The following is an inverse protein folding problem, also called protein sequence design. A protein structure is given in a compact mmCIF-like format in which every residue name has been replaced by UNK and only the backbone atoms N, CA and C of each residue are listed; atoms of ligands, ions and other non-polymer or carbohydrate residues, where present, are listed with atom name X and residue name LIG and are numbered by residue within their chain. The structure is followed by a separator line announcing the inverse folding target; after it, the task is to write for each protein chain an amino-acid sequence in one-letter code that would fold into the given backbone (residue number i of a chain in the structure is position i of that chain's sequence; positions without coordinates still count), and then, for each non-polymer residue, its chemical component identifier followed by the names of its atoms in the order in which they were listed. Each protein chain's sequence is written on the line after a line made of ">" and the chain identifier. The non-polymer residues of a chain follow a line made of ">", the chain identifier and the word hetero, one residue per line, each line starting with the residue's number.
data_IF_101181048578
#
_entry.id   IF_101181048578
#
_cell.length_a   1.000
_cell.length_b   1.000
_cell.length_c   1.000
_cell.angle_alpha   90.00
_cell.angle_beta   90.00
_cell.angle_gamma   90.00
#
_symmetry.space_group_name_H-M   'P 1'
#
loop_
_entity.id
_entity.type
_entity.pdbx_description
1 polymer ?
#
# COMPACT_ATOMS: atom_id res chain seq x y z
N UNK A 1 -26.15 2.96 20.37
CA UNK A 1 -25.59 3.60 19.69
C UNK A 1 -24.52 5.19 20.28
N UNK A 2 -23.64 4.95 20.19
CA UNK A 2 -22.53 6.16 20.55
C UNK A 2 -22.78 7.51 19.20
N UNK A 3 -22.45 8.73 19.70
CA UNK A 3 -22.15 9.99 19.39
C UNK A 3 -20.72 10.55 20.32
N UNK A 4 -19.44 10.46 18.72
CA UNK A 4 -18.55 11.24 18.89
C UNK A 4 -18.15 12.06 18.25
N UNK A 5 -16.93 13.17 18.37
CA UNK A 5 -16.64 14.31 17.39
C UNK A 5 -15.27 13.21 16.81
N UNK A 6 -15.21 13.34 15.10
CA UNK A 6 -14.08 12.91 14.53
C UNK A 6 -13.28 14.04 14.58
N UNK A 7 -12.21 13.32 15.36
CA UNK A 7 -10.89 14.48 15.43
C UNK A 7 -9.57 14.64 14.23
N UNK A 8 -9.10 15.47 14.08
CA UNK A 8 -7.76 15.39 13.30
C UNK A 8 -6.65 16.37 14.45
N UNK A 9 -5.96 15.74 15.22
CA UNK A 9 -5.35 16.28 16.18
C UNK A 9 -6.58 16.56 17.51
N UNK A 10 -6.39 17.81 17.73
CA UNK A 10 -7.28 18.42 18.74
C UNK A 10 -8.64 19.01 17.82
N UNK A 11 -8.31 19.06 16.77
CA UNK A 11 -9.54 19.75 16.05
C UNK A 11 -10.94 18.87 15.39
N UNK A 12 -11.92 19.73 15.62
CA UNK A 12 -13.09 18.70 15.24
C UNK A 12 -13.44 18.71 14.17
N UNK A 13 -12.94 17.87 13.29
CA UNK A 13 -13.95 17.55 11.81
C UNK A 13 -15.32 17.77 11.84
N UNK A 14 -16.27 16.77 12.82
CA UNK A 14 -17.01 16.77 12.21
C UNK A 14 -17.87 15.81 13.58
N UNK A 15 -18.90 15.75 13.99
CA UNK A 15 -19.75 14.21 14.66
C UNK A 15 -20.09 13.20 13.87
N UNK A 16 -19.94 12.12 14.11
CA UNK A 16 -19.97 10.84 13.74
C UNK A 16 -20.60 10.13 15.06
N UNK A 17 -21.98 9.37 14.38
CA UNK A 17 -22.44 8.70 14.53
C UNK A 17 -22.46 7.19 15.04
N UNK A 18 -22.40 6.12 15.63
CA UNK A 18 -22.01 4.66 15.42
C UNK A 18 -22.52 3.82 16.05
N UNK A 19 -22.95 2.96 15.74
CA UNK A 19 -23.92 2.04 16.13
C UNK A 19 -23.63 1.09 17.27
N UNK A 20 -24.04 -0.55 17.92
CA UNK A 20 -23.44 -1.28 18.44
C UNK A 20 -22.48 -2.07 18.31
N UNK A 21 -22.25 -2.03 16.58
CA UNK A 21 -21.72 -2.95 16.12
C UNK A 21 -20.07 -2.28 15.52
N UNK A 22 -20.30 -0.81 15.69
CA UNK A 22 -19.01 -0.62 15.18
C UNK A 22 -19.37 0.75 14.17
N UNK A 23 -20.38 0.09 13.68
CA UNK A 23 -20.61 1.00 12.25
C UNK A 23 -20.94 2.14 12.08
N UNK A 24 -20.57 3.07 11.48
CA UNK A 24 -21.03 4.56 10.62
C UNK A 24 -22.48 4.49 10.71
N UNK A 25 -23.17 4.78 11.59
CA UNK A 25 -24.56 5.10 10.91
C UNK A 25 -24.74 6.77 10.24
N UNK A 26 -24.05 7.49 10.75
CA UNK A 26 -23.81 9.34 10.37
C UNK A 26 -23.21 9.75 10.95
N UNK A 27 -22.69 11.06 9.80
CA UNK A 27 -21.81 11.80 9.77
C UNK A 27 -22.08 13.39 9.82
N UNK A 28 -21.46 13.88 10.43
CA UNK A 28 -22.18 15.35 10.07
C UNK A 28 -20.66 16.10 10.20
N UNK A 29 -20.76 16.84 8.80
CA UNK A 29 -19.06 17.43 8.20
C UNK A 29 -19.48 18.81 9.01
N UNK A 30 -18.23 19.06 9.95
CA UNK A 30 -18.31 20.91 10.15
C UNK A 30 -17.82 21.87 9.16
N UNK A 31 -17.65 21.04 8.08
CA UNK A 31 -16.97 21.97 6.84
C UNK A 31 -15.85 22.91 7.10
N UNK A 32 -15.16 22.60 7.67
CA UNK A 32 -14.06 23.49 7.91
C UNK A 32 -12.61 23.00 7.29
N UNK A 33 -12.62 22.05 6.04
CA UNK A 33 -11.99 21.14 5.35
C UNK A 33 -10.89 20.32 6.16
N UNK A 34 -11.16 20.07 7.61
CA UNK A 34 -10.24 19.11 8.38
C UNK A 34 -10.36 17.60 8.45
N UNK A 35 -12.00 16.90 7.52
CA UNK A 35 -12.11 15.92 7.34
C UNK A 35 -11.44 15.06 6.29
N UNK A 36 -11.78 13.43 6.76
CA UNK A 36 -10.94 12.71 5.38
C UNK A 36 -11.54 13.23 3.91
N UNK A 37 -10.55 12.65 3.00
CA UNK A 37 -10.83 12.44 2.03
C UNK A 37 -10.65 14.34 1.32
N UNK A 38 -9.79 15.18 2.01
CA UNK A 38 -9.16 15.94 1.62
C UNK A 38 -10.23 17.57 2.24
N UNK A 39 -11.01 16.85 2.84
CA UNK A 39 -12.25 18.08 3.52
C UNK A 39 -13.57 18.28 2.41
N UNK A 40 -13.22 16.74 1.87
CA UNK A 40 -14.67 16.75 1.12
C UNK A 40 -15.26 15.23 1.59
N UNK A 41 -16.12 15.47 2.69
CA UNK A 41 -16.29 14.07 3.16
C UNK A 41 -18.15 13.48 2.96
N UNK A 42 -18.83 13.14 2.66
CA UNK A 42 -20.00 11.97 2.79
C UNK A 42 -20.22 11.15 3.46
N UNK A 43 -21.43 11.45 4.14
CA UNK A 43 -21.46 9.93 4.93
C UNK A 43 -21.41 8.87 4.35
N UNK A 44 -21.29 8.47 3.02
CA UNK A 44 -20.93 7.22 2.82
C UNK A 44 -19.46 6.83 2.10
N UNK A 45 -18.51 8.21 2.02
CA UNK A 45 -17.32 8.09 2.21
C UNK A 45 -16.78 7.78 3.28
N UNK A 46 -16.76 8.57 4.80
CA UNK A 46 -16.70 8.33 6.19
C UNK A 46 -16.97 6.89 5.91
N UNK A 47 -18.21 6.13 5.92
CA UNK A 47 -18.82 4.85 6.22
C UNK A 47 -17.13 3.88 4.92
N UNK A 48 -16.92 4.40 4.29
CA UNK A 48 -16.14 3.49 3.62
C UNK A 48 -14.30 3.44 3.95
N UNK A 49 -14.20 5.05 4.43
CA UNK A 49 -12.99 4.96 5.29
C UNK A 49 -12.88 4.37 6.34
N UNK A 50 -13.95 4.27 7.53
CA UNK A 50 -14.29 3.65 9.06
C UNK A 50 -13.76 1.93 7.97
N UNK A 51 -14.91 1.34 7.21
CA UNK A 51 -14.36 -0.32 7.09
C UNK A 51 -13.12 -0.02 6.68
N UNK A 52 -12.80 0.61 5.64
CA UNK A 52 -11.40 0.40 5.81
C UNK A 52 -10.16 0.43 6.44
N UNK A 53 -10.32 1.16 7.13
CA UNK A 53 -9.30 1.37 8.46
C UNK A 53 -9.26 0.16 8.95
N UNK A 54 -10.54 -0.36 9.54
CA UNK A 54 -10.92 -1.73 10.00
C UNK A 54 -10.01 -2.76 9.95
N UNK A 55 -9.25 -3.36 10.95
CA UNK A 55 -8.47 -4.83 10.86
C UNK A 55 -9.07 -5.51 10.02
N UNK A 56 -8.84 -6.30 9.07
CA UNK A 56 -10.30 -7.19 8.34
C UNK A 56 -10.06 -8.61 9.18
N UNK A 57 -11.82 -9.13 9.78
CA UNK A 57 -12.21 -9.95 10.06
C UNK A 57 -11.54 -11.20 9.74
N UNK A 58 -11.01 -11.21 8.14
CA UNK A 58 -10.67 -12.44 7.88
C UNK A 58 -8.97 -13.07 8.85
N UNK A 59 -8.70 -11.74 9.36
CA UNK A 59 -7.17 -12.05 9.74
C UNK A 59 -7.07 -12.76 11.51
N UNK A 60 -5.79 -13.88 11.52
CA UNK A 60 -6.33 -15.02 12.80
C UNK A 60 -6.37 -14.25 14.17
N UNK A 61 -5.54 -12.78 13.84
CA UNK A 61 -5.49 -12.28 15.00
C UNK A 61 -6.68 -11.81 15.53
N UNK A 62 -7.69 -11.51 14.73
CA UNK A 62 -8.95 -10.58 15.05
C UNK A 62 -9.72 -11.94 15.56
N UNK A 63 -9.68 -12.98 14.79
CA UNK A 63 -10.17 -14.30 15.52
C UNK A 63 -10.70 -14.98 16.36
N UNK A 64 -9.13 -14.40 16.95
CA UNK A 64 -8.21 -14.35 17.93
C UNK A 64 -8.82 -13.71 19.67
N UNK A 65 -9.10 -12.53 18.84
CA UNK A 65 -9.34 -11.19 19.63
C UNK A 65 -10.85 -11.17 20.15
N UNK A 66 -11.90 -11.35 18.78
CA UNK A 66 -13.55 -11.77 19.07
C UNK A 66 -13.99 -12.90 19.92
N UNK A 67 -12.89 -13.66 19.79
CA UNK A 67 -13.40 -14.97 21.07
C UNK A 67 -12.49 -14.76 22.38
N UNK A 68 -11.89 -13.93 22.50
CA UNK A 68 -11.21 -13.57 23.91
C UNK A 68 -12.07 -11.94 24.15
N UNK A 69 -11.80 -11.21 23.79
CA UNK A 69 -12.65 -9.64 24.05
C UNK A 69 -13.92 -10.05 23.96
N UNK A 70 -14.95 -9.22 24.28
CA UNK A 70 -15.89 -8.67 24.50
C UNK A 70 -16.36 -7.76 23.05
N UNK A 71 -15.44 -8.16 22.33
CA UNK A 71 -15.65 -7.45 20.88
C UNK A 71 -16.75 -8.35 19.94
N UNK A 72 -17.61 -7.91 19.09
CA UNK A 72 -18.56 -8.67 17.72
C UNK A 72 -17.49 -8.33 16.67
N UNK A 73 -17.29 -7.06 16.14
CA UNK A 73 -16.81 -6.90 14.78
C UNK A 73 -15.13 -6.22 14.96
N UNK A 74 -14.90 -6.14 13.55
CA UNK A 74 -13.80 -5.72 13.45
C UNK A 74 -13.67 -3.89 13.58
N UNK A 75 -14.99 -3.31 13.86
CA UNK A 75 -15.48 -1.94 13.61
C UNK A 75 -15.41 -1.41 14.82
N UNK A 76 -16.39 -2.46 15.60
CA UNK A 76 -16.74 -1.82 17.20
C UNK A 76 -15.17 -2.25 17.92
N UNK A 77 -14.07 -2.97 17.29
CA UNK A 77 -12.68 -2.97 17.86
C UNK A 77 -12.14 -1.68 17.52
N UNK A 78 -12.27 -1.19 16.15
CA UNK A 78 -11.58 0.02 15.93
C UNK A 78 -12.01 1.20 16.81
N UNK A 79 -13.45 1.17 16.97
CA UNK A 79 -14.40 2.12 18.06
C UNK A 79 -13.97 2.34 19.43
N UNK A 80 -13.64 0.58 19.92
CA UNK A 80 -12.85 0.94 21.26
C UNK A 80 -11.38 1.57 21.33
N UNK A 81 -10.97 1.32 20.44
CA UNK A 81 -8.76 2.08 19.78
C UNK A 81 -9.67 3.11 19.74
N UNK A 82 -10.18 3.99 19.85
CA UNK A 82 -10.61 5.73 19.02
C UNK A 82 -10.71 5.52 17.81
N UNK A 83 -10.04 4.87 17.05
CA UNK A 83 -9.95 4.27 15.60
C UNK A 83 -8.50 5.33 15.55
N UNK A 84 -7.46 5.46 16.90
CA UNK A 84 -6.19 6.09 16.71
C UNK A 84 -5.54 5.22 15.36
N UNK A 85 -4.44 5.95 14.76
CA UNK A 85 -3.50 5.00 13.72
C UNK A 85 -2.04 5.62 13.57
N UNK A 86 -1.36 4.88 13.09
CA UNK A 86 0.09 4.95 13.06
C UNK A 86 0.46 5.77 11.61
N UNK A 87 -0.34 5.65 10.68
CA UNK A 87 -0.55 6.29 9.59
C UNK A 87 -1.21 7.66 9.55
N UNK A 88 -2.04 7.95 10.45
CA UNK A 88 -2.52 9.24 10.19
C UNK A 88 -2.74 9.95 11.19
N UNK A 89 -3.64 11.18 11.59
CA UNK A 89 -3.51 11.65 13.12
C UNK A 89 -5.25 11.76 13.27
N UNK A 90 -6.36 11.12 12.50
CA UNK A 90 -7.60 11.14 12.96
C UNK A 90 -7.94 10.10 13.50
N UNK A 91 -8.37 10.47 14.40
CA UNK A 91 -9.72 9.70 15.96
C UNK A 91 -10.94 10.12 15.92
N UNK A 92 -11.41 9.75 17.08
CA UNK A 92 -12.66 9.82 17.45
C UNK A 92 -12.45 9.64 18.81
N UNK A 93 -13.56 11.00 19.68
CA UNK A 93 -13.51 11.26 21.06
C UNK A 93 -15.10 11.10 21.55
N UNK A 94 -15.49 10.45 22.60
CA UNK A 94 -16.75 10.17 23.10
C UNK A 94 -17.06 12.08 22.86
N UNK A 95 -18.32 12.51 23.04
CA UNK A 95 -18.64 13.70 23.12
C UNK A 95 -18.51 14.18 24.29
N UNK A 96 -18.85 13.09 25.23
CA UNK A 96 -18.93 13.29 26.42
C UNK A 96 -17.69 13.34 27.47
N UNK A 97 -16.38 13.53 26.69
CA UNK A 97 -15.11 13.03 26.74
C UNK A 97 -14.19 14.48 26.53
N UNK A 98 -13.30 15.23 27.55
CA UNK A 98 -11.84 15.68 27.11
C UNK A 98 -10.75 15.02 27.65
N UNK A 99 -10.66 14.67 25.86
CA UNK A 99 -9.41 14.05 25.25
C UNK A 99 -8.80 14.77 24.38
N UNK A 100 -7.51 14.83 24.56
CA UNK A 100 -6.71 15.29 23.77
C UNK A 100 -5.43 14.81 23.09
N UNK A 101 -5.06 15.47 22.21
CA UNK A 101 -4.62 14.21 20.57
C UNK A 101 -2.89 13.72 21.58
N UNK A 102 -2.38 14.67 22.53
CA UNK A 102 -1.23 14.59 22.79
C UNK A 102 -0.80 13.21 23.89
N UNK A 103 -2.23 13.20 24.87
CA UNK A 103 -2.10 12.14 25.69
C UNK A 103 -2.12 10.71 24.88
N UNK A 104 -3.05 10.49 23.87
CA UNK A 104 -3.48 9.19 23.64
C UNK A 104 -3.05 8.75 22.08
N UNK A 105 -1.67 9.92 21.57
CA UNK A 105 -1.19 9.53 20.47
C UNK A 105 -0.47 8.29 20.47
N UNK A 106 0.28 7.38 19.14
CA UNK A 106 1.03 5.58 19.14
C UNK A 106 2.44 6.46 18.58
N UNK A 107 2.74 7.89 18.60
CA UNK A 107 4.21 8.36 18.35
C UNK A 107 4.73 8.86 19.62
N UNK A 108 4.86 8.60 20.75
CA UNK A 108 4.94 9.65 22.04
C UNK A 108 4.84 8.47 23.10
N UNK A 109 3.93 7.12 22.84
CA UNK A 109 3.90 6.36 24.22
C UNK A 109 4.92 6.23 25.32
N UNK A 110 6.21 6.10 24.80
CA UNK A 110 7.40 5.86 25.57
C UNK A 110 7.56 6.82 26.94
N UNK A 111 6.73 7.79 25.89
CA UNK A 111 6.73 9.34 26.94
C UNK A 111 6.27 9.84 27.62
N UNK A 112 4.50 9.44 27.17
CA UNK A 112 3.49 9.44 28.27
C UNK A 112 3.19 8.78 29.59
N UNK A 113 3.93 7.04 29.65
CA UNK A 113 3.32 6.19 30.22
C UNK A 113 3.80 4.90 30.45
N UNK A 114 5.43 5.00 30.91
CA UNK A 114 5.80 3.97 31.34
C UNK A 114 5.59 2.46 30.82
N UNK A 115 4.79 2.84 29.44
CA UNK A 115 4.53 1.57 28.48
C UNK A 115 3.50 1.10 28.98
N UNK A 116 2.23 2.43 30.08
CA UNK A 116 1.18 1.41 29.99
C UNK A 116 -0.17 2.95 29.89
N UNK A 117 -1.29 2.48 29.42
CA UNK A 117 -2.28 3.31 28.92
C UNK A 117 -2.92 3.49 30.18
N UNK A 118 -3.93 4.45 30.55
CA UNK A 118 -4.80 4.43 31.57
C UNK A 118 -6.12 5.16 31.01
N UNK A 119 -7.28 4.79 30.98
CA UNK A 119 -8.14 3.47 31.18
C UNK A 119 -9.40 3.98 30.50
N UNK A 120 -9.65 2.85 30.00
CA UNK A 120 -11.26 1.86 30.55
C UNK A 120 -10.35 0.12 30.48
N UNK A 121 -10.32 -0.25 31.83
CA UNK A 121 -10.59 -1.52 31.96
C UNK A 121 -8.97 -2.62 30.81
N UNK A 122 -8.20 -2.54 31.48
CA UNK A 122 -7.24 -3.42 30.84
C UNK A 122 -5.90 -3.29 29.69
N UNK A 123 -5.50 -1.94 29.73
CA UNK A 123 -4.27 -1.68 29.40
C UNK A 123 -3.85 -1.18 27.55
N UNK A 124 -3.84 -0.30 27.30
CA UNK A 124 -3.34 -0.03 25.97
C UNK A 124 -5.13 0.27 24.70
N UNK A 125 -4.37 0.79 23.99
CA UNK A 125 -5.35 1.01 22.66
C UNK A 125 -4.53 0.70 21.69
N UNK A 126 -4.41 -1.12 21.19
CA UNK A 126 -4.26 -1.41 20.20
C UNK A 126 -3.52 -0.48 18.90
N UNK A 127 -2.74 -0.32 18.76
CA UNK A 127 -2.70 0.02 17.44
C UNK A 127 -2.64 -0.52 15.65
N UNK A 128 -3.08 -1.63 16.38
CA UNK A 128 -2.93 -2.94 15.24
C UNK A 128 -5.05 -2.49 14.57
N UNK A 129 -5.83 -2.18 15.54
CA UNK A 129 -7.31 -1.89 15.64
C UNK A 129 -7.78 -0.98 14.22
N UNK A 130 -6.84 -0.10 13.89
CA UNK A 130 -6.75 0.48 12.65
C UNK A 130 -5.84 -0.05 11.37
N UNK A 131 -5.64 -1.24 11.39
CA UNK A 131 -3.96 -1.73 10.36
C UNK A 131 -4.94 -2.60 9.57
N UNK A 132 -5.26 -1.88 8.41
CA UNK A 132 -6.01 -2.27 7.06
C UNK A 132 -5.10 -3.44 6.60
N UNK A 133 -5.78 -4.14 5.48
CA UNK A 133 -4.82 -5.42 4.63
C UNK A 133 -5.10 -6.60 5.08
N UNK A 134 -4.85 -7.20 3.91
CA UNK A 134 -5.14 -8.95 4.70
C UNK A 134 -4.29 -9.88 4.97
N UNK A 135 -2.90 -9.19 4.60
CA UNK A 135 -1.80 -10.16 4.85
C UNK A 135 -1.60 -9.77 7.07
N UNK A 136 -1.07 -10.93 7.59
CA UNK A 136 -0.58 -11.04 8.68
C UNK A 136 0.56 -9.59 8.87
N UNK A 137 -0.01 -8.84 10.12
CA UNK A 137 1.10 -7.78 10.55
C UNK A 137 0.62 -6.73 11.59
N UNK A 138 1.64 -6.18 12.11
CA UNK A 138 1.31 -5.71 13.57
C UNK A 138 2.52 -4.44 13.10
N UNK A 139 1.83 -3.29 13.78
CA UNK A 139 3.02 -2.46 14.73
C UNK A 139 3.66 -2.81 15.42
N UNK A 140 5.26 -2.79 15.60
CA UNK A 140 5.94 -2.96 16.83
C UNK A 140 6.65 -1.44 17.01
N UNK A 141 5.61 -0.53 18.31
CA UNK A 141 6.05 0.28 18.69
C UNK A 141 7.25 0.58 19.80
N UNK A 142 8.00 -0.71 19.99
CA UNK A 142 9.05 -1.25 21.42
C UNK A 142 10.19 0.07 20.52
N UNK A 143 10.45 0.56 19.57
CA UNK A 143 11.51 1.47 18.80
C UNK A 143 11.17 2.94 18.82
N UNK A 144 11.93 4.50 18.63
CA UNK A 144 11.77 5.45 18.91
C UNK A 144 10.52 5.99 17.35
N UNK A 145 10.67 5.15 16.36
CA UNK A 145 10.07 5.39 14.92
C UNK A 145 8.99 3.45 15.18
N UNK A 146 8.10 3.84 14.84
CA UNK A 146 7.21 2.69 14.89
C UNK A 146 7.37 1.69 13.56
N UNK A 147 7.38 0.40 13.59
CA UNK A 147 7.75 -0.32 12.54
C UNK A 147 7.00 -1.10 12.51
N UNK A 148 6.16 -1.80 10.88
CA UNK A 148 5.18 -2.19 10.77
C UNK A 148 6.24 -4.06 10.07
N UNK A 149 6.21 -4.92 11.26
CA UNK A 149 6.40 -6.24 10.73
C UNK A 149 4.78 -6.63 10.22
N UNK A 150 5.44 -7.37 9.35
CA UNK A 150 4.48 -8.33 7.74
C UNK A 150 4.70 -9.84 7.68
N UNK A 151 4.25 -10.38 8.09
CA UNK A 151 4.46 -11.94 8.42
C UNK A 151 3.64 -12.58 7.16
N UNK A 152 5.01 -13.44 6.47
CA UNK A 152 4.52 -14.78 5.35
C UNK A 152 4.79 -15.46 5.38
N UNK A 153 3.85 -16.28 6.18
CA UNK A 153 4.17 -17.69 5.83
C UNK A 153 3.84 -18.81 4.59
N UNK A 154 3.42 -18.41 3.37
CA UNK A 154 3.26 -18.97 2.05
C UNK A 154 4.53 -18.62 1.42
N UNK A 155 4.58 -19.88 0.31
CA UNK A 155 5.45 -20.27 -0.65
C UNK A 155 6.79 -19.98 0.48
N UNK A 156 7.35 -20.79 1.44
CA UNK A 156 8.61 -19.83 2.46
C UNK A 156 8.83 -18.53 2.50
N UNK A 157 7.68 -18.08 2.78
CA UNK A 157 7.78 -16.68 2.80
C UNK A 157 8.02 -15.62 1.94
N UNK A 158 7.59 -15.66 1.00
CA UNK A 158 7.69 -15.32 -0.76
C UNK A 158 7.71 -13.74 -0.72
N UNK A 159 6.39 -13.05 -0.12
CA UNK A 159 6.24 -11.73 0.19
C UNK A 159 6.64 -11.17 0.79
N UNK A 160 7.58 -11.70 2.08
CA UNK A 160 8.97 -10.69 2.63
C UNK A 160 10.10 -10.72 2.13
N UNK A 161 10.43 -11.84 1.45
CA UNK A 161 11.44 -11.71 0.19
C UNK A 161 11.13 -10.68 -0.88
N UNK A 162 9.95 -10.59 -1.10
CA UNK A 162 9.69 -9.84 -2.73
C UNK A 162 10.40 -8.51 -2.26
N UNK A 163 9.60 -8.03 -0.69
CA UNK A 163 10.12 -6.25 -0.13
C UNK A 163 11.42 -5.58 -0.16
N UNK A 164 11.96 -7.10 0.07
CA UNK A 164 13.36 -7.19 0.03
C UNK A 164 13.78 -7.18 -1.39
N UNK A 165 13.86 -7.85 -2.26
CA UNK A 165 14.41 -7.52 -3.44
C UNK A 165 14.14 -6.32 -3.91
N UNK A 166 12.60 -6.04 -3.85
CA UNK A 166 11.90 -5.01 -4.54
C UNK A 166 12.91 -3.39 -3.95
N UNK A 167 13.46 -3.54 -2.72
CA UNK A 167 14.07 -2.42 -1.64
C UNK A 167 15.42 -2.55 -2.60
N UNK A 168 16.04 -3.51 -3.01
CA UNK A 168 17.80 -3.38 -3.83
C UNK A 168 17.28 -2.75 -4.86
N UNK A 169 16.12 -3.11 -5.56
CA UNK A 169 15.61 -2.68 -7.45
C UNK A 169 16.08 -1.25 -6.98
N UNK A 170 14.61 -0.16 -6.10
CA UNK A 170 15.02 0.63 -6.27
C UNK A 170 16.08 1.47 -5.56
N UNK A 171 17.27 1.13 -4.52
CA UNK A 171 18.21 1.87 -4.13
C UNK A 171 19.26 1.70 -5.77
N UNK A 172 19.08 0.82 -6.24
CA UNK A 172 20.33 0.93 -7.38
C UNK A 172 20.08 1.74 -8.33
N UNK A 173 18.58 2.01 -8.70
CA UNK A 173 18.49 2.99 -9.71
C UNK A 173 18.91 4.94 -8.87
N UNK A 174 19.24 4.58 -7.81
CA UNK A 174 20.00 6.12 -7.06
C UNK A 174 19.73 7.26 -7.91
N UNK A 175 17.76 7.45 -7.67
CA UNK A 175 17.01 8.74 -7.96
C UNK A 175 16.62 9.03 -6.45
N UNK A 176 15.77 10.73 -6.56
CA UNK A 176 15.19 10.85 -5.57
C UNK A 176 13.89 10.65 -5.62
N UNK A 177 13.26 9.34 -6.20
CA UNK A 177 12.25 9.20 -6.09
C UNK A 177 12.27 7.91 -4.60
N UNK A 178 10.68 8.13 -3.46
CA UNK A 178 11.06 8.09 -2.45
C UNK A 178 10.76 7.00 -2.55
N UNK A 179 10.70 5.45 -1.76
CA UNK A 179 10.85 4.20 -1.31
C UNK A 179 10.63 3.81 -0.04
N UNK A 180 9.98 2.52 0.58
CA UNK A 180 10.34 2.43 2.30
C UNK A 180 11.45 1.37 1.69
N UNK A 181 11.92 1.24 2.69
CA UNK A 181 13.07 0.01 3.04
C UNK A 181 12.29 -1.05 3.72
N UNK A 182 12.45 -2.28 3.59
CA UNK A 182 12.25 -3.33 3.97
C UNK A 182 13.48 -4.25 4.34
N UNK A 183 13.83 -5.02 5.47
CA UNK A 183 14.64 -5.40 5.43
C UNK A 183 13.41 -7.34 5.47
N UNK A 184 14.53 -8.30 5.82
CA UNK A 184 13.73 -9.61 5.96
C UNK A 184 14.68 -10.49 6.94
N UNK A 185 13.81 -11.16 7.68
CA UNK A 185 14.44 -12.28 9.14
C UNK A 185 13.12 -13.07 9.15
N UNK A 186 14.14 -14.12 9.54
CA UNK A 186 13.55 -15.80 9.85
C UNK A 186 12.56 -15.19 11.19
N UNK A 187 11.28 -15.41 11.38
CA UNK A 187 10.28 -16.12 12.31
C UNK A 187 10.60 -17.38 13.13
N UNK A 188 10.98 -16.87 14.47
CA UNK A 188 11.05 -18.13 14.94
C UNK A 188 10.22 -19.39 14.98
N UNK A 189 9.13 -19.11 14.55
CA UNK A 189 8.26 -20.35 14.03
C UNK A 189 8.05 -20.97 13.08
N UNK A 190 9.10 -20.59 11.86
CA UNK A 190 9.75 -20.54 10.63
C UNK A 190 9.09 -20.19 9.49
N UNK A 191 8.60 -19.30 9.47
CA UNK A 191 7.95 -18.03 8.99
C UNK A 191 9.24 -17.22 8.45
N UNK A 192 8.55 -15.91 7.26
CA UNK A 192 9.66 -14.65 7.42
C UNK A 192 8.42 -13.84 7.65
N UNK A 193 9.25 -12.63 8.05
CA UNK A 193 9.10 -11.30 8.73
C UNK A 193 9.95 -10.67 7.19
N UNK A 194 9.02 -9.53 7.04
CA UNK A 194 9.41 -8.30 6.45
C UNK A 194 9.05 -7.20 7.11
N UNK A 195 10.08 -5.77 7.98
CA UNK A 195 10.08 -4.70 8.55
C UNK A 195 10.28 -4.11 7.88
N UNK A 196 9.50 -2.81 7.99
CA UNK A 196 9.68 -1.60 7.58
C UNK A 196 9.48 -0.39 8.56
N UNK A 197 10.03 0.90 8.69
CA UNK A 197 9.95 2.40 9.26
C UNK A 197 8.39 2.47 9.06
N UNK A 198 8.01 3.46 10.12
CA UNK A 198 6.89 4.12 9.69
C UNK A 198 7.49 5.36 9.32
N UNK A 199 6.78 5.73 7.62
CA UNK A 199 7.18 6.90 6.84
C UNK A 199 6.24 8.11 7.33
N UNK A 200 5.64 7.70 8.01
CA UNK A 200 4.60 8.61 8.85
C UNK A 200 4.56 9.28 10.19
N UNK A 201 4.25 9.91 10.67
CA UNK A 201 4.72 10.75 11.69
C UNK A 201 3.00 11.61 12.95
N UNK A 202 3.67 12.32 14.23
CA UNK A 202 2.60 13.08 14.29
C UNK A 202 2.55 14.75 13.56
N UNK A 203 3.58 14.44 12.35
CA UNK A 203 3.75 16.01 11.69
C UNK A 203 3.07 15.59 10.26
N UNK A 204 2.96 14.29 9.78
CA UNK A 204 2.58 13.78 8.33
C UNK A 204 1.82 12.57 8.43
N UNK A 205 0.70 12.52 7.31
CA UNK A 205 0.25 11.33 6.91
C UNK A 205 -0.08 11.05 5.88
N UNK A 206 -0.04 10.02 5.98
CA UNK A 206 -0.47 9.43 4.56
C UNK A 206 -2.26 9.53 4.16
N UNK A 207 -2.13 9.90 2.43
CA UNK A 207 -3.39 10.18 1.95
C UNK A 207 -3.55 8.92 0.85
N UNK A 208 -4.36 8.13 0.76
CA UNK A 208 -4.67 7.32 -0.22
C UNK A 208 -4.77 7.52 -1.16
N UNK A 209 -4.03 6.38 -2.99
CA UNK A 209 -4.81 7.43 -4.04
C UNK A 209 -6.10 7.11 -4.20
N UNK A 210 -6.85 6.75 -3.29
CA UNK A 210 -7.99 6.15 -3.23
C UNK A 210 -8.97 7.36 -2.67
N UNK A 211 -8.57 8.06 -1.44
CA UNK A 211 -8.98 9.15 -0.76
C UNK A 211 -8.39 10.34 -1.87
N UNK A 212 -7.43 10.64 -2.42
CA UNK A 212 -7.64 11.56 -3.39
C UNK A 212 -8.50 11.35 -4.45
N UNK A 213 -8.73 10.79 -4.92
CA UNK A 213 -9.32 10.24 -6.49
C UNK A 213 -11.11 10.76 -5.76
N UNK A 214 -11.63 10.20 -4.02
CA UNK A 214 -12.88 10.13 -3.69
C UNK A 214 -12.97 11.30 -3.36
N UNK A 215 -12.13 12.24 -3.03
CA UNK A 215 -12.33 13.66 -2.88
C UNK A 215 -12.52 14.77 -3.61
N UNK A 216 -12.49 14.36 -4.77
CA UNK A 216 -13.03 15.40 -5.79
C UNK A 216 -14.06 14.52 -7.18
N UNK A 217 -14.49 15.83 -7.82
CA UNK A 217 -15.70 15.03 -9.03
C UNK A 217 -14.64 14.69 -9.79
N UNK A 218 -14.51 13.90 -10.44
CA UNK A 218 -13.64 12.88 -11.39
C UNK A 218 -14.56 13.26 -13.16
N UNK A 219 -13.98 13.70 -13.54
CA UNK A 219 -14.91 13.87 -15.26
C UNK A 219 -14.84 12.72 -15.96
N UNK A 220 -16.36 12.24 -16.75
CA UNK A 220 -16.55 11.07 -17.41
C UNK A 220 -15.64 10.47 -18.48
N UNK A 221 -14.74 11.75 -18.75
CA UNK A 221 -13.98 11.19 -20.06
C UNK A 221 -12.53 11.16 -19.30
N UNK A 222 -12.57 11.63 -18.21
CA UNK A 222 -11.01 11.46 -17.69
C UNK A 222 -10.70 10.60 -16.81
N UNK A 223 -9.44 9.54 -17.08
CA UNK A 223 -9.21 8.66 -16.22
C UNK A 223 -8.42 8.54 -14.96
N UNK A 224 -8.88 7.76 -14.18
CA UNK A 224 -8.46 8.26 -12.70
C UNK A 224 -7.09 8.40 -12.57
N UNK A 225 -6.14 7.55 -13.36
CA UNK A 225 -4.76 8.19 -13.30
C UNK A 225 -4.65 9.28 -13.46
N UNK A 226 -4.82 10.01 -14.75
CA UNK A 226 -4.71 11.61 -15.16
C UNK A 226 -5.17 12.49 -14.35
N UNK A 227 -6.78 11.95 -13.74
CA UNK A 227 -7.08 12.78 -12.47
C UNK A 227 -6.62 12.29 -10.98
N UNK A 228 -6.13 11.55 -10.80
CA UNK A 228 -5.22 11.22 -9.77
C UNK A 228 -4.01 12.33 -9.75
N UNK A 229 -3.67 12.26 -10.56
CA UNK A 229 -2.18 13.46 -11.08
C UNK A 229 -2.64 14.74 -11.24
N UNK A 230 -4.11 15.03 -11.45
CA UNK A 230 -4.30 16.49 -11.68
C UNK A 230 -5.11 16.97 -10.01
N UNK A 231 -5.14 16.01 -9.28
CA UNK A 231 -5.57 16.32 -8.25
C UNK A 231 -4.49 16.63 -7.00
N UNK A 232 -3.28 15.80 -7.37
CA UNK A 232 -2.18 16.12 -6.66
C UNK A 232 -1.41 17.33 -7.13
N UNK A 233 -1.69 18.14 -8.61
CA UNK A 233 -0.83 19.10 -8.97
C UNK A 233 -1.95 19.94 -8.32
N UNK A 234 -2.97 20.30 -8.68
CA UNK A 234 -4.39 21.50 -8.03
C UNK A 234 -4.25 21.63 -6.32
N UNK A 235 -3.67 20.61 -5.80
CA UNK A 235 -3.50 20.85 -4.26
C UNK A 235 -2.05 20.64 -4.13
N UNK A 236 -1.36 21.14 -5.06
CA UNK A 236 0.21 22.01 -4.32
C UNK A 236 1.17 20.98 -4.81
N UNK A 237 1.27 20.09 -5.26
CA UNK A 237 2.03 18.72 -5.28
C UNK A 237 3.04 19.14 -6.99
N UNK A 238 4.57 19.28 -7.29
CA UNK A 238 4.62 19.75 -8.56
C UNK A 238 4.60 19.13 -9.84
N UNK A 239 3.88 19.36 -10.69
CA UNK A 239 3.95 18.44 -11.42
C UNK A 239 4.88 17.31 -12.39
N UNK A 240 5.99 17.86 -12.19
CA UNK A 240 7.53 16.94 -12.22
C UNK A 240 7.79 15.88 -11.37
N UNK A 241 7.94 16.53 -9.90
CA UNK A 241 7.42 15.03 -9.07
C UNK A 241 6.13 14.37 -9.21
N UNK A 242 4.98 14.68 -8.99
CA UNK A 242 3.98 13.34 -8.92
C UNK A 242 4.05 13.07 -10.93
N UNK A 243 4.98 12.98 -11.44
CA UNK A 243 4.90 12.64 -13.02
C UNK A 243 5.77 11.67 -12.82
N UNK A 244 7.10 11.69 -12.60
CA UNK A 244 8.29 11.35 -12.57
C UNK A 244 7.88 9.72 -10.98
N UNK A 245 7.52 10.12 -10.44
CA UNK A 245 7.04 9.19 -9.14
C UNK A 245 6.30 7.96 -10.02
N UNK A 246 5.05 8.34 -10.62
CA UNK A 246 4.15 7.31 -11.22
C UNK A 246 4.93 7.21 -12.30
N UNK A 247 5.83 7.11 -13.16
CA UNK A 247 6.16 6.84 -14.17
C UNK A 247 7.43 5.90 -13.48
N UNK A 248 7.88 6.32 -12.50
CA UNK A 248 8.82 5.23 -11.96
C UNK A 248 8.21 3.90 -11.33
N UNK A 249 7.28 4.28 -10.50
CA UNK A 249 6.48 3.25 -9.84
C UNK A 249 5.89 2.04 -11.00
N UNK A 250 5.58 2.75 -12.13
CA UNK A 250 4.51 2.00 -12.85
C UNK A 250 5.47 0.95 -13.76
N UNK A 251 6.98 1.62 -13.60
CA UNK A 251 8.06 1.21 -14.88
C UNK A 251 8.47 -0.07 -13.79
N UNK A 252 8.36 0.17 -12.25
CA UNK A 252 8.83 -0.76 -11.46
C UNK A 252 7.87 -1.75 -11.31
N UNK A 253 6.66 -1.39 -11.22
CA UNK A 253 6.05 -2.50 -10.92
C UNK A 253 5.68 -3.43 -12.51
N UNK A 254 6.37 -3.12 -13.48
CA UNK A 254 5.88 -3.69 -14.53
C UNK A 254 6.97 -4.86 -14.49
N UNK A 255 8.23 -3.99 -14.37
CA UNK A 255 9.32 -5.35 -14.22
C UNK A 255 9.50 -6.07 -12.88
N UNK A 256 8.75 -5.89 -12.07
CA UNK A 256 8.46 -6.79 -10.59
C UNK A 256 7.74 -7.60 -11.02
N UNK A 257 7.27 -7.14 -12.04
CA UNK A 257 5.89 -8.20 -12.22
C UNK A 257 4.17 -8.44 -10.78
N UNK A 258 4.45 -7.10 -10.50
CA UNK A 258 3.73 -6.74 -9.15
C UNK A 258 1.91 -6.48 -9.66
N UNK A 259 1.19 -7.23 -8.86
CA UNK A 259 -0.22 -7.79 -9.40
C UNK A 259 -1.17 -6.96 -8.45
N UNK A 260 -0.77 -6.26 -7.71
CA UNK A 260 -1.68 -5.82 -6.30
C UNK A 260 -1.39 -4.55 -6.08
N UNK A 261 -0.75 -3.69 -6.99
CA UNK A 261 -1.04 -1.73 -6.91
C UNK A 261 -2.19 -1.16 -6.64
N UNK A 262 -3.10 -1.84 -6.09
CA UNK A 262 -4.33 -1.00 -5.85
C UNK A 262 -4.52 0.31 -4.65
N UNK A 263 -5.57 0.77 -5.21
CA UNK A 263 -5.50 2.08 -4.92
C UNK A 263 -5.34 2.86 -3.24
N UNK A 264 -4.96 1.50 -2.02
CA UNK A 264 -4.21 1.98 -0.90
C UNK A 264 -2.84 1.92 -0.65
N UNK A 265 -2.08 1.34 -1.78
CA UNK A 265 -0.63 1.26 -1.72
C UNK A 265 -0.01 2.31 -2.45
N UNK A 266 -0.50 2.86 -2.86
CA UNK A 266 0.29 4.23 -3.22
C UNK A 266 -0.53 5.55 -2.60
N UNK A 267 -0.38 6.88 -2.51
CA UNK A 267 -0.76 8.30 -2.71
C UNK A 267 0.21 8.96 -1.72
N UNK A 268 0.07 10.15 -1.27
CA UNK A 268 0.30 11.01 -0.96
C UNK A 268 0.54 11.43 0.47
N UNK A 269 1.85 12.21 1.06
CA UNK A 269 1.92 12.60 2.38
C UNK A 269 1.41 14.16 2.66
N UNK A 270 0.64 14.33 3.70
CA UNK A 270 0.20 15.40 4.03
C UNK A 270 0.95 16.02 5.36
N UNK A 271 1.34 17.20 5.32
CA UNK A 271 1.35 17.51 6.88
C UNK A 271 0.30 18.04 7.51
N UNK A 272 -0.06 17.44 8.82
CA UNK A 272 -1.26 17.09 9.85
C UNK A 272 -1.38 18.41 10.45
N UNK A 273 -0.39 19.86 10.47
CA UNK A 273 -0.16 21.06 10.94
C UNK A 273 -0.92 21.95 9.96
N UNK A 274 -0.95 22.00 8.81
CA UNK A 274 -0.43 22.50 8.16
C UNK A 274 -2.24 22.57 6.35
N UNK A 275 -2.31 20.90 6.96
CA UNK A 275 -3.38 20.24 5.49
C UNK A 275 -2.57 20.26 4.26
N UNK A 276 -1.51 20.38 3.83
CA UNK A 276 -0.98 21.15 2.90
C UNK A 276 -0.23 19.45 2.41
N UNK A 277 -0.66 18.89 0.84
CA UNK A 277 0.07 17.89 0.39
C UNK A 277 1.63 18.22 0.16
N UNK A 278 2.36 17.36 0.82
CA UNK A 278 3.72 17.35 0.94
C UNK A 278 4.56 17.04 -0.49
N UNK A 279 3.92 16.12 -0.65
CA UNK A 279 4.30 14.95 -2.09
C UNK A 279 3.74 13.77 -2.64
N UNK A 280 4.91 13.23 -3.33
CA UNK A 280 4.15 11.48 -3.43
C UNK A 280 4.32 10.67 -1.93
N UNK A 281 4.16 9.41 -1.59
CA UNK A 281 4.35 8.65 -0.40
C UNK A 281 5.53 7.75 -0.64
N UNK A 282 5.87 7.44 -0.06
CA UNK A 282 7.18 7.34 -0.69
C UNK A 282 7.01 5.26 -1.30
N UNK A 283 7.30 4.94 -2.32
CA UNK A 283 6.67 3.28 -2.12
C UNK A 283 7.00 2.24 -1.63
N UNK A 284 5.78 1.51 -1.31
CA UNK A 284 5.39 0.38 -0.41
C UNK A 284 4.64 -0.79 -1.37
N UNK A 285 4.60 -2.13 -0.07
CA UNK A 285 3.91 -2.81 -0.23
C UNK A 285 4.27 -3.86 -1.72
N UNK A 286 5.30 -3.76 -2.09
CA UNK A 286 5.49 -4.67 -3.24
C UNK A 286 5.97 -6.52 -2.82
N UNK A 287 4.93 -6.93 -1.82
CA UNK A 287 5.60 -8.42 -1.50
C UNK A 287 4.25 -8.81 -2.53
N UNK A 288 3.31 -8.34 -3.45
CA UNK A 288 2.59 -9.41 -4.48
C UNK A 288 3.41 -9.26 -5.44
N UNK A 289 4.50 -9.18 -5.86
CA UNK A 289 5.13 -8.79 -6.87
C UNK A 289 5.77 -10.30 -6.98
N UNK A 290 7.37 -10.48 -8.26
CA UNK A 290 8.23 -11.44 -8.58
C UNK A 290 7.35 -12.88 -8.29
N UNK A 291 5.46 -12.88 -9.61
CA UNK A 291 5.03 -13.97 -9.39
C UNK A 291 4.10 -14.81 -8.21
N UNK A 292 4.39 -14.13 -7.17
CA UNK A 292 4.40 -14.49 -6.01
C UNK A 292 2.82 -15.52 -5.67
N UNK A 293 2.11 -15.09 -6.53
CA UNK A 293 0.48 -16.06 -6.69
C UNK A 293 0.58 -17.49 -7.74
N UNK A 294 1.57 -16.91 -8.40
CA UNK A 294 1.29 -17.83 -9.67
C UNK A 294 1.61 -19.50 -9.32
N UNK A 295 1.24 -20.15 -9.83
CA UNK A 295 1.44 -21.64 -9.62
C UNK A 295 2.39 -22.16 -10.78
N UNK A 296 2.22 -21.64 -12.01
CA UNK A 296 3.31 -22.31 -12.94
C UNK A 296 3.93 -22.88 -12.74
N UNK A 297 4.39 -23.99 -13.20
CA UNK A 297 6.01 -24.90 -12.99
C UNK A 297 6.70 -24.39 -14.20
N UNK A 298 6.87 -23.67 -15.39
CA UNK A 298 7.14 -23.13 -16.52
C UNK A 298 7.70 -22.02 -16.45
N UNK A 299 8.46 -21.31 -16.87
CA UNK A 299 8.48 -19.85 -17.36
C UNK A 299 7.26 -19.28 -18.10
N UNK A 300 6.80 -18.45 -17.73
CA UNK A 300 5.49 -17.21 -18.86
C UNK A 300 6.08 -16.98 -19.89
N UNK A 301 5.11 -17.02 -21.24
CA UNK A 301 5.52 -16.24 -22.40
C UNK A 301 5.16 -15.02 -22.25
N UNK A 302 5.68 -14.44 -23.20
CA UNK A 302 5.20 -12.30 -23.28
C UNK A 302 3.57 -12.29 -23.30
N UNK A 303 2.90 -13.54 -24.01
CA UNK A 303 1.34 -13.49 -24.32
C UNK A 303 0.84 -13.53 -22.98
N UNK A 304 1.65 -14.71 -22.14
CA UNK A 304 0.21 -15.25 -20.76
C UNK A 304 0.86 -14.11 -19.75
N UNK A 305 2.07 -13.90 -19.63
CA UNK A 305 2.40 -11.95 -18.62
C UNK A 305 1.54 -10.92 -18.96
N UNK A 306 1.10 -10.83 -20.41
CA UNK A 306 0.19 -9.75 -20.64
C UNK A 306 -1.39 -9.83 -20.42
N UNK A 307 -1.15 -11.16 -20.62
CA UNK A 307 -2.75 -11.68 -19.89
C UNK A 307 -3.18 -11.66 -18.56
N UNK A 308 -2.18 -11.15 -17.74
CA UNK A 308 -2.61 -11.71 -16.09
C UNK A 308 -3.32 -10.53 -15.69
N UNK A 309 -4.25 -10.31 -14.82
CA UNK A 309 -4.81 -9.21 -14.38
C UNK A 309 -3.84 -8.55 -13.12
N UNK A 310 -3.81 -7.69 -12.94
CA UNK A 310 -3.33 -6.64 -12.17
C UNK A 310 -4.46 -5.53 -11.48
N UNK A 311 -3.84 -5.44 -10.06
CA UNK A 311 -5.03 -4.33 -9.43
C UNK A 311 -3.99 -2.98 -9.29
N UNK A 312 -5.00 -1.81 -10.45
CA UNK A 312 -4.30 -0.56 -9.86
C UNK A 312 -5.45 0.15 -10.56
N UNK A 313 -4.76 1.54 -11.58
CA UNK A 313 -6.01 2.25 -11.97
C UNK A 313 -6.47 1.72 -13.44
N UNK A 314 -5.89 0.83 -13.82
CA UNK A 314 -6.61 -0.22 -15.07
C UNK A 314 -6.15 -1.91 -14.49
N UNK A 315 -7.00 -2.85 -15.14
CA UNK A 315 -6.50 -4.05 -15.06
C UNK A 315 -5.61 -5.17 -15.89
N UNK A 316 -5.01 -4.09 -16.63
CA UNK A 316 -3.81 -4.53 -17.71
C UNK A 316 -2.42 -3.86 -17.39
N UNK A 317 -1.28 -4.31 -17.52
CA UNK A 317 0.05 -3.90 -17.61
C UNK A 317 0.63 -2.69 -18.61
N UNK A 318 -0.31 -3.11 -19.78
CA UNK A 318 -0.23 -3.01 -21.28
C UNK A 318 -0.83 -0.76 -21.28
N UNK A 319 -1.81 -1.11 -20.49
CA UNK A 319 -2.64 0.35 -20.68
C UNK A 319 -1.88 0.59 -19.28
N UNK A 320 -1.55 0.53 -18.21
CA UNK A 320 -0.68 1.17 -17.47
C UNK A 320 0.75 2.00 -17.91
N UNK A 321 1.31 0.99 -18.66
CA UNK A 321 2.37 1.34 -19.39
C UNK A 321 2.06 2.36 -20.33
N UNK A 322 1.25 2.42 -21.03
CA UNK A 322 0.62 3.71 -21.75
C UNK A 322 0.45 5.06 -21.05
N UNK A 323 0.33 5.31 -19.83
CA UNK A 323 0.91 6.47 -19.24
C UNK A 323 2.38 7.09 -18.86
N UNK A 324 3.20 5.99 -18.86
CA UNK A 324 4.48 6.74 -18.47
C UNK A 324 4.75 7.61 -19.68
N UNK A 325 5.62 8.67 -19.14
CA UNK A 325 6.10 9.94 -20.07
C UNK A 325 7.74 9.64 -20.23
N UNK A 326 8.08 9.59 -19.09
CA UNK A 326 9.62 9.24 -19.24
C UNK A 326 10.01 7.51 -19.38
N UNK A 327 9.77 7.16 -20.29
CA UNK A 327 10.35 5.78 -20.54
C UNK A 327 11.33 5.42 -19.99
N UNK A 328 12.63 6.38 -19.70
CA UNK A 328 13.77 5.81 -19.29
C UNK A 328 14.09 6.76 -17.68
N UNK A 329 13.16 6.72 -16.89
CA UNK A 329 13.28 6.82 -15.60
C UNK A 329 13.92 5.76 -14.68
N UNK A 330 14.08 4.73 -15.43
CA UNK A 330 14.69 2.82 -14.74
C UNK A 330 15.54 2.76 -15.67
N UNK A 331 16.90 2.97 -14.94
CA UNK A 331 18.46 2.59 -15.76
C UNK A 331 18.16 1.44 -16.16
N UNK A 332 17.86 0.66 -16.74
CA UNK A 332 17.88 -0.96 -17.29
C UNK A 332 19.62 -1.51 -17.07
N UNK A 333 20.50 -1.26 -17.00
CA UNK A 333 21.95 -1.52 -16.46
C UNK A 333 21.96 -1.30 -14.80
N UNK A 334 21.29 -0.74 -13.92
CA UNK A 334 20.98 -0.52 -12.98
C UNK A 334 20.99 -1.76 -12.11
N UNK A 335 19.71 -2.76 -13.15
CA UNK A 335 18.98 -4.09 -12.60
C UNK A 335 19.64 -4.88 -12.12
N UNK A 336 19.33 -5.65 -11.04
CA UNK A 336 20.17 -7.10 -11.08
C UNK A 336 19.92 -7.81 -12.43
N UNK A 337 20.94 -8.80 -12.44
CA UNK A 337 20.68 -9.60 -13.42
C UNK A 337 19.78 -10.92 -12.66
N UNK A 338 19.53 -11.92 -14.03
CA UNK A 338 18.55 -13.01 -13.97
C UNK A 338 19.85 -14.27 -12.06
N UNK A 339 20.86 -13.79 -12.65
CA UNK A 339 21.84 -14.90 -11.90
C UNK A 339 21.64 -14.11 -10.17
N UNK A 340 22.12 -13.13 -10.22
CA UNK A 340 22.12 -12.09 -9.26
C UNK A 340 20.30 -12.46 -7.94
N UNK A 341 19.22 -12.38 -9.10
CA UNK A 341 17.83 -12.31 -8.85
C UNK A 341 17.79 -14.22 -8.03
N UNK A 342 17.99 -14.92 -9.38
CA UNK A 342 18.46 -16.50 -8.37
C UNK A 342 19.20 -16.59 -7.25
N UNK A 343 20.37 -16.33 -7.18
CA UNK A 343 20.81 -16.16 -5.73
C UNK A 343 20.65 -15.96 -4.66
N UNK A 344 19.90 -15.01 -5.09
CA UNK A 344 19.01 -13.77 -4.18
C UNK A 344 17.81 -14.63 -3.82
N UNK A 345 17.18 -14.99 -4.24
CA UNK A 345 16.20 -15.89 -3.48
C UNK A 345 16.53 -16.97 -2.94
N UNK A 346 17.44 -18.04 -3.49
CA UNK A 346 18.10 -19.45 -3.21
C UNK A 346 18.43 -18.80 -1.92
N UNK A 347 19.59 -17.43 -1.52
CA UNK A 347 20.11 -17.23 -0.15
C UNK A 347 18.82 -17.17 0.36
N UNK A 348 17.84 -16.41 0.14
CA UNK A 348 16.63 -16.23 1.32
C UNK A 348 15.22 -17.44 1.10
N UNK A 349 16.45 -18.88 1.10
CA UNK A 349 15.53 -19.79 1.27
C UNK A 349 14.18 -20.70 0.06
N UNK A 350 14.46 -20.01 -0.75
CA UNK A 350 13.24 -20.58 -2.11
C UNK A 350 14.19 -21.33 -2.21
N UNK A 351 13.43 -22.63 -2.53
CA UNK A 351 13.63 -23.85 -3.57
C UNK A 351 14.59 -22.80 -4.60
N UNK A 352 15.74 -24.23 -5.28
CA UNK A 352 16.32 -23.77 -6.78
C UNK A 352 15.89 -23.69 -7.80
N UNK A 353 14.27 -24.50 -7.84
CA UNK A 353 13.57 -24.53 -8.99
C UNK A 353 12.88 -23.47 -8.86
N UNK A 354 12.35 -22.58 -7.87
CA UNK A 354 11.10 -21.61 -7.63
C UNK A 354 11.94 -20.51 -8.19
N UNK A 355 13.17 -20.46 -7.50
CA UNK A 355 14.05 -19.28 -7.83
C UNK A 355 14.75 -18.87 -9.28
N UNK A 356 14.93 -20.08 -9.68
CA UNK A 356 15.24 -20.21 -11.14
C UNK A 356 14.27 -19.48 -11.95
N UNK A 357 12.71 -20.46 -11.42
CA UNK A 357 11.82 -19.88 -12.06
C UNK A 357 11.72 -18.11 -12.10
N UNK A 358 11.51 -17.75 -11.22
CA UNK A 358 11.80 -16.10 -11.40
C UNK A 358 12.19 -15.62 -11.90
N UNK A 359 13.87 -15.92 -11.57
CA UNK A 359 14.89 -15.13 -12.48
C UNK A 359 14.46 -15.10 -14.01
N UNK A 360 13.85 -16.12 -14.82
CA UNK A 360 13.46 -16.59 -16.05
C UNK A 360 12.44 -15.36 -16.47
N UNK A 361 11.37 -15.43 -15.51
CA UNK A 361 10.44 -14.33 -15.97
C UNK A 361 10.67 -13.04 -15.42
N UNK A 362 11.34 -12.79 -14.71
CA UNK A 362 12.13 -11.29 -14.38
C UNK A 362 12.79 -11.04 -15.61
N UNK A 363 14.16 -11.92 -16.43
CA UNK A 363 14.47 -11.90 -17.90
C UNK A 363 13.18 -11.31 -18.30
N UNK A 364 12.41 -12.25 -18.82
CA UNK A 364 11.37 -12.05 -19.53
C UNK A 364 11.00 -10.49 -19.55
N UNK A 365 10.50 -10.34 -18.41
CA UNK A 365 10.02 -8.56 -17.78
C UNK A 365 10.74 -7.55 -18.53
N UNK A 366 12.29 -7.54 -18.23
CA UNK A 366 13.22 -7.00 -18.08
C UNK A 366 13.77 -6.78 -20.19
N UNK A 367 13.08 -7.61 -20.74
CA UNK A 367 13.77 -7.43 -22.54
C UNK A 367 12.54 -6.93 -22.72
N UNK A 368 10.87 -7.16 -22.59
CA UNK A 368 10.06 -6.51 -22.34
C UNK A 368 9.90 -5.06 -22.13
N UNK A 369 10.82 -4.55 -20.94
CA UNK A 369 10.58 -3.43 -20.65
C UNK A 369 11.45 -2.71 -21.50
N UNK A 370 12.39 -3.44 -21.92
CA UNK A 370 14.26 -2.74 -22.98
C UNK A 370 13.31 -2.90 -24.12
N UNK A 371 12.19 -3.21 -24.78
CA UNK A 371 11.72 -2.92 -26.06
C UNK A 371 10.92 -1.89 -25.68
N UNK A 372 10.17 -1.57 -24.91
CA UNK A 372 9.28 -0.48 -24.60
C UNK A 372 10.03 0.49 -24.19
N UNK A 373 10.85 0.64 -23.71
CA UNK A 373 12.24 2.08 -24.13
C UNK A 373 12.50 2.10 -25.13
N UNK A 374 12.75 1.33 -26.47
CA UNK A 374 13.39 1.53 -27.59
C UNK A 374 11.61 2.02 -28.56
N UNK A 375 10.75 1.99 -27.67
CA UNK A 375 9.27 2.83 -28.28
C UNK A 375 8.65 1.10 -28.93
N UNK A 376 9.07 0.31 -28.82
CA UNK A 376 7.98 -1.05 -29.30
C UNK A 376 6.80 -0.89 -28.55
N UNK A 377 5.61 -1.32 -29.32
CA UNK A 377 4.32 -1.85 -28.32
C UNK A 377 4.63 -3.09 -27.67
N UNK A 378 4.08 -2.87 -26.22
CA UNK A 378 4.07 -4.27 -25.54
C UNK A 378 2.58 -4.23 -25.16
N UNK A 379 1.78 -4.79 -26.00
CA UNK A 379 0.41 -5.24 -26.27
C UNK A 379 0.14 -7.01 -26.28
N UNK A 380 -0.79 -7.10 -25.64
CA UNK A 380 -1.24 -8.83 -25.79
C UNK A 380 -1.81 -9.20 -27.36
N UNK A 381 -2.24 -7.89 -28.30
CA UNK A 381 -2.49 -8.12 -29.26
C UNK A 381 -0.96 -8.31 -30.27
N UNK A 382 -0.19 -7.28 -29.67
CA UNK A 382 1.08 -7.51 -31.00
C UNK A 382 2.19 -8.76 -30.27
N UNK A 383 1.79 -9.14 -29.73
CA UNK A 383 2.78 -10.51 -29.11
C UNK A 383 1.97 -11.75 -29.67
N UNK A 384 0.74 -11.86 -29.66
CA UNK A 384 -0.20 -13.09 -30.39
C UNK A 384 0.10 -12.72 -31.45
N UNK A 385 -0.02 -12.27 -32.15
CA UNK A 385 0.44 -11.32 -33.84
C UNK A 385 1.81 -12.46 -34.31
N UNK A 386 2.73 -11.72 -33.03
CA UNK A 386 4.28 -12.36 -33.74
C UNK A 386 4.30 -13.56 -33.55
N UNK A 387 3.93 -14.11 -33.01
CA UNK A 387 4.05 -15.48 -32.07
C UNK A 387 3.09 -16.54 -33.29
N UNK A 388 2.04 -16.18 -33.78
CA UNK A 388 1.25 -16.78 -34.92
C UNK A 388 2.20 -16.29 -36.52
N UNK A 389 2.67 -15.30 -36.49
CA UNK A 389 3.73 -15.13 -37.93
C UNK A 389 4.83 -16.36 -37.68
N UNK A 390 5.39 -16.45 -36.70
CA UNK A 390 6.52 -16.91 -36.27
C UNK A 390 6.30 -18.95 -36.60
N UNK A 391 4.92 -19.42 -36.23
CA UNK A 391 3.98 -20.38 -35.86
C UNK A 391 4.10 -20.79 -37.87
N UNK A 392 3.58 -19.56 -38.64
CA UNK A 392 3.53 -19.37 -40.28
C UNK A 392 4.68 -20.47 -41.03
N UNK A 393 5.98 -19.14 -40.38
CA UNK A 393 7.20 -19.77 -40.64
C UNK A 393 8.00 -20.79 -40.67
N UNK A 394 7.56 -21.56 -39.65
CA UNK A 394 8.37 -23.12 -39.29
C UNK A 394 7.32 -24.16 -39.75
N UNK A 395 5.69 -23.72 -39.86
CA UNK A 395 5.15 -24.91 -40.95
C UNK A 395 5.98 -24.40 -42.45
N UNK A 396 6.36 -23.50 -43.04
CA UNK A 396 6.90 -23.86 -43.99
C UNK A 396 8.14 -24.02 -44.33
N UNK A 397 8.84 -24.82 -43.65
CA UNK A 397 10.24 -25.25 -43.71
C UNK A 397 10.10 -26.69 -43.53
#
# INVERSE_FOLDING_TARGET
>A
MGTYYLKHKNDICGTIVIDDSGRVVAYQDNNNGLSPYMGNSTVENIKKWWMMRAIPASRDTIKSLINSLEVTTSEEYLAKNLALSVTDTYWICPVNMDLKYEDINFFNLKEYNEGKIPYHNSTSYDPNASLGGQMEKYWDLSESIPRLVKESYKYNGQQSVNEVVATTLYQRQNNDIPFVRYECSLAEDGGRISVCDAFTSKDVELVSAYEVLSSAKVQNDTSNYEAYIKICIDNGIERGQIQEFMDFQTSMDFILSNTDEHMMNFGVIRDTNTMKLIGPAPIFDSGNSMFYADLMKRPFTRVEMLGREITSFYKNEEKMLSHIKNKNIVKMDLLPSPAEIKEFYCNNGQSEERAELIAKNYYTKQVMFKDFQQGKTISLFSEKKNVSEVGFKNCLQ
#
